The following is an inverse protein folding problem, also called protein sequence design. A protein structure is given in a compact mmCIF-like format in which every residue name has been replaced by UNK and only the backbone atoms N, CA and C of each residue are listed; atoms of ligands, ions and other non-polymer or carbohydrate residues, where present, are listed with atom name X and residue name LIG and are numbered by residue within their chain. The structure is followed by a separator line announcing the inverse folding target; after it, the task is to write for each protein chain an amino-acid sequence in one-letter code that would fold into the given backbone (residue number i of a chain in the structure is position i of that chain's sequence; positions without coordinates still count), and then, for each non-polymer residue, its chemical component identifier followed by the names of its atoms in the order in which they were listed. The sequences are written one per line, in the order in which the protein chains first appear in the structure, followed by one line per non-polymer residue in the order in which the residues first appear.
data_IF_386416799965
#
_entry.id   IF_386416799965
#
_cell.length_a   1.000
_cell.length_b   1.000
_cell.length_c   1.000
_cell.angle_alpha   90.00
_cell.angle_beta   90.00
_cell.angle_gamma   90.00
#
_symmetry.space_group_name_H-M   'P 1'
#
loop_
_entity.id
_entity.type
_entity.pdbx_description
1 polymer ?
#
# COMPACT_ATOMS: atom_id res chain seq x y z
N UNK A 1 -3.59 10.55 -26.81
CA UNK A 1 -3.82 9.79 -25.15
C UNK A 1 -2.62 8.47 -25.24
N UNK A 2 -1.54 9.29 -24.37
CA UNK A 2 -0.73 8.13 -24.00
C UNK A 2 -0.76 6.95 -22.88
N UNK A 3 -1.01 6.01 -22.86
CA UNK A 3 -1.48 5.16 -21.86
C UNK A 3 -0.66 5.63 -20.47
N UNK A 4 -0.74 6.04 -19.22
CA UNK A 4 -0.44 5.94 -17.77
C UNK A 4 0.61 4.84 -17.61
N UNK A 5 0.79 3.66 -18.51
CA UNK A 5 1.66 2.08 -18.64
C UNK A 5 2.82 2.80 -19.39
N UNK A 6 2.93 3.70 -20.30
CA UNK A 6 4.04 3.90 -21.33
C UNK A 6 5.23 4.78 -20.44
N UNK A 7 4.48 5.78 -19.37
CA UNK A 7 5.63 6.95 -18.70
C UNK A 7 6.13 5.64 -17.43
N UNK A 8 5.89 4.33 -16.88
CA UNK A 8 6.28 3.93 -15.93
C UNK A 8 7.43 2.99 -16.45
N UNK A 9 7.15 2.65 -17.49
CA UNK A 9 8.46 1.51 -17.94
C UNK A 9 10.07 1.68 -17.64
N UNK A 10 9.97 2.67 -18.28
CA UNK A 10 11.73 3.28 -17.68
C UNK A 10 11.96 3.32 -16.51
N UNK A 11 11.12 3.53 -15.62
CA UNK A 11 11.39 4.19 -14.11
C UNK A 11 11.05 3.45 -13.35
N UNK A 12 10.05 2.20 -13.32
CA UNK A 12 9.50 0.89 -12.83
C UNK A 12 11.09 0.04 -12.79
N UNK A 13 11.96 0.39 -14.19
CA UNK A 13 13.22 -1.30 -14.30
C UNK A 13 14.28 -0.45 -12.75
N UNK A 14 14.17 1.10 -12.76
CA UNK A 14 15.22 1.72 -11.82
C UNK A 14 14.99 1.49 -10.38
N UNK A 15 13.29 2.26 -10.00
CA UNK A 15 12.98 1.87 -8.84
C UNK A 15 11.50 1.17 -8.82
N UNK A 16 11.79 -0.58 -8.55
CA UNK A 16 10.50 -1.46 -8.79
C UNK A 16 9.47 -1.28 -7.67
N UNK A 17 10.12 -1.09 -6.48
CA UNK A 17 8.91 -0.30 -5.41
C UNK A 17 8.08 0.58 -5.31
N UNK A 18 8.34 1.61 -6.22
CA UNK A 18 7.73 2.86 -6.41
C UNK A 18 6.29 2.44 -7.59
N UNK A 19 6.70 1.37 -8.67
CA UNK A 19 5.48 0.68 -8.78
C UNK A 19 4.24 -0.36 -8.09
N UNK A 20 5.17 -1.25 -7.50
CA UNK A 20 4.31 -1.99 -6.17
C UNK A 20 3.23 -1.12 -5.39
N UNK A 21 4.36 0.34 -5.03
CA UNK A 21 3.43 0.82 -4.49
C UNK A 21 1.92 1.74 -4.86
N UNK A 22 2.35 1.70 -6.26
CA UNK A 22 0.86 2.78 -6.58
C UNK A 22 -0.22 1.41 -7.17
N UNK A 23 0.80 0.22 -7.83
CA UNK A 23 -0.16 -0.90 -7.73
C UNK A 23 -0.75 -1.32 -6.17
N UNK A 24 -0.08 -1.36 -5.43
CA UNK A 24 -0.74 -1.71 -4.18
C UNK A 24 -1.83 -0.96 -3.55
N UNK A 25 -1.83 0.46 -3.80
CA UNK A 25 -2.96 1.37 -3.24
C UNK A 25 -4.12 0.75 -4.07
N UNK A 26 -3.98 1.49 -5.76
CA UNK A 26 -4.90 0.74 -6.61
C UNK A 26 -5.98 -0.91 -6.13
N UNK A 27 -5.01 -1.92 -6.19
CA UNK A 27 -5.93 -3.46 -5.85
C UNK A 27 -6.15 -3.81 -4.27
N UNK A 28 -5.42 -3.05 -3.25
CA UNK A 28 -6.20 -3.15 -2.11
C UNK A 28 -7.47 -1.89 -1.81
N UNK A 29 -7.28 -1.01 -2.30
CA UNK A 29 -8.76 -0.08 -2.52
C UNK A 29 -9.92 -0.86 -3.06
N UNK A 30 -9.54 -2.21 -3.54
CA UNK A 30 -10.99 -3.12 -3.77
C UNK A 30 -11.20 -4.01 -2.91
N UNK A 31 -10.51 -4.25 -1.41
CA UNK A 31 -11.02 -5.26 -0.87
C UNK A 31 -12.59 -4.55 0.10
N UNK A 32 -13.21 -5.40 0.11
CA UNK A 32 -14.25 -5.05 0.04
C UNK A 32 -14.60 -4.49 1.94
N UNK A 33 -13.87 -4.37 2.65
CA UNK A 33 -13.59 -4.56 4.21
C UNK A 33 -13.19 -2.93 4.05
N UNK A 34 -12.36 -3.02 2.85
CA UNK A 34 -11.09 -1.38 3.08
C UNK A 34 -11.93 -0.35 2.65
N UNK A 35 -12.26 0.80 3.55
CA UNK A 35 -12.99 2.36 3.34
C UNK A 35 -11.51 3.23 2.43
N UNK A 36 -10.57 2.82 3.27
CA UNK A 36 -8.85 3.66 2.72
C UNK A 36 -7.78 3.29 2.78
N UNK A 37 -7.09 3.14 1.86
CA UNK A 37 -5.75 2.83 1.50
C UNK A 37 -4.55 3.52 1.21
N UNK A 38 -3.37 3.11 1.65
CA UNK A 38 -1.53 3.94 1.31
C UNK A 38 -0.98 2.97 1.60
N UNK A 39 0.10 2.97 0.89
CA UNK A 39 1.22 2.17 0.65
C UNK A 39 2.42 3.22 0.57
N UNK A 40 3.43 2.32 1.59
CA UNK A 40 4.42 2.47 1.64
C UNK A 40 5.46 1.91 1.26
N UNK A 41 6.67 2.82 1.64
CA UNK A 41 8.11 1.42 1.37
C UNK A 41 8.61 1.97 2.56
N UNK A 42 8.83 0.77 3.77
CA UNK A 42 9.79 1.35 5.11
C UNK A 42 11.34 0.13 4.79
N UNK A 43 11.86 0.85 6.05
CA UNK A 43 13.04 0.34 5.98
C UNK A 43 12.91 -1.83 6.46
N UNK A 44 13.47 -2.54 6.82
CA UNK A 44 13.42 -3.81 7.02
C UNK A 44 14.56 -4.71 6.96
N UNK A 45 14.98 -5.44 7.81
CA UNK A 45 16.58 -5.74 8.89
C UNK A 45 16.92 -6.87 7.28
N UNK A 46 16.16 -7.55 7.19
CA UNK A 46 16.39 -8.51 5.78
C UNK A 46 16.61 -8.16 4.75
N UNK A 47 15.14 -7.10 4.13
CA UNK A 47 15.30 -6.92 2.89
C UNK A 47 15.57 -6.01 2.06
N UNK A 48 16.13 -4.86 3.41
CA UNK A 48 16.46 -3.44 2.91
C UNK A 48 15.06 -2.56 3.14
N UNK A 49 14.25 -2.67 2.16
CA UNK A 49 13.02 -2.57 2.05
C UNK A 49 11.73 -3.08 2.38
N UNK A 50 10.74 -3.28 2.45
CA UNK A 50 9.35 -3.74 2.84
C UNK A 50 8.13 -2.94 2.51
N UNK A 51 7.53 -3.35 1.61
CA UNK A 51 6.20 -2.81 1.26
C UNK A 51 5.01 -3.10 2.42
N UNK A 52 4.74 -1.48 3.31
CA UNK A 52 3.79 -1.26 4.69
C UNK A 52 2.48 -1.29 3.81
N UNK A 53 1.45 -1.38 3.95
CA UNK A 53 -0.28 -0.84 3.92
C UNK A 53 -0.75 -0.29 4.89
N UNK A 54 -0.78 0.67 4.84
CA UNK A 54 -2.01 1.76 5.94
C UNK A 54 -3.46 1.34 5.83
N UNK A 55 -4.20 0.99 6.77
CA UNK A 55 -5.49 0.39 5.74
C UNK A 55 -6.20 1.01 7.02
N UNK A 56 -7.68 1.74 6.54
CA UNK A 56 -8.68 2.33 6.92
C UNK A 56 -10.21 1.16 6.94
N UNK A 57 -10.31 0.77 7.53
CA UNK A 57 -11.69 -0.65 7.39
C UNK A 57 -13.02 0.60 7.64
N UNK A 58 -14.18 0.16 7.06
CA UNK A 58 -15.47 0.19 6.24
C UNK A 58 -16.02 -0.36 7.77
N UNK A 59 -16.79 0.81 8.97
CA UNK A 59 -16.95 0.25 10.40
C UNK A 59 -18.14 -0.86 10.42
N UNK A 60 -19.19 -1.07 9.13
CA UNK A 60 -19.73 -1.59 8.89
C UNK A 60 -19.71 -3.15 8.80
N UNK A 61 -18.63 -4.05 8.38
CA UNK A 61 -18.12 -4.95 8.20
C UNK A 61 -17.27 -5.86 9.28
N UNK A 62 -17.25 -6.90 8.62
CA UNK A 62 -16.01 -8.04 9.44
C UNK A 62 -14.62 -6.95 9.27
N UNK A 63 -14.35 -7.26 10.50
CA UNK A 63 -12.76 -6.29 10.42
C UNK A 63 -12.23 -7.50 10.10
N UNK A 64 -11.44 -7.83 8.89
CA UNK A 64 -10.49 -8.48 8.84
C UNK A 64 -9.11 -8.67 9.34
N UNK A 65 -8.26 -9.90 9.49
CA UNK A 65 -6.89 -9.65 10.10
C UNK A 65 -5.81 -9.19 9.30
N UNK A 66 -4.67 -8.74 9.73
CA UNK A 66 -3.52 -9.02 9.31
C UNK A 66 -3.54 -9.39 7.91
N UNK A 67 -3.07 -10.92 8.42
CA UNK A 67 -2.52 -12.11 7.70
C UNK A 67 -3.68 -11.89 6.50
N UNK A 68 -5.09 -11.86 6.81
CA UNK A 68 -6.26 -12.09 5.82
C UNK A 68 -5.98 -11.35 4.61
N UNK A 69 -5.26 -9.79 4.84
CA UNK A 69 -5.39 -8.83 4.25
C UNK A 69 -4.34 -9.14 3.19
N UNK A 70 -2.94 -9.69 3.85
CA UNK A 70 -1.71 -9.87 3.39
C UNK A 70 -2.31 -11.04 2.03
N UNK A 71 -2.87 -12.13 2.40
CA UNK A 71 -3.35 -13.11 1.64
C UNK A 71 -4.43 -13.25 0.41
N UNK A 72 -4.90 -12.07 0.53
CA UNK A 72 -5.89 -11.24 -0.44
C UNK A 72 -5.15 -10.50 -1.54
N UNK A 73 -4.06 -9.69 -0.76
CA UNK A 73 -3.45 -9.17 -1.62
C UNK A 73 -2.21 -10.12 -2.09
N UNK A 74 -1.68 -11.14 -1.64
CA UNK A 74 -0.52 -11.72 -2.05
C UNK A 74 -1.22 -12.52 -3.76
N UNK A 75 -2.13 -13.06 -3.69
CA UNK A 75 -3.38 -13.83 -4.92
C UNK A 75 -3.60 -12.91 -5.95
N UNK A 76 -3.55 -11.54 -5.68
CA UNK A 76 -3.79 -10.39 -6.96
C UNK A 76 -2.89 -9.20 -7.26
N UNK A 77 -1.96 -9.45 -6.21
CA UNK A 77 -0.52 -8.73 -6.71
C UNK A 77 0.63 -9.47 -7.58
N UNK A 78 0.71 -10.63 -6.82
CA UNK A 78 1.63 -11.95 -7.19
C UNK A 78 3.16 -11.36 -6.69
N UNK A 79 4.06 -12.34 -7.04
CA UNK A 79 5.72 -12.47 -6.48
C UNK A 79 5.65 -11.33 -5.15
N UNK A 80 6.33 -10.23 -5.08
CA UNK A 80 7.18 -9.62 -4.18
C UNK A 80 6.23 -8.19 -3.88
N UNK A 81 5.18 -8.07 -5.19
CA UNK A 81 4.99 -6.99 -5.01
C UNK A 81 3.21 -6.42 -3.95
N UNK A 82 2.76 -7.66 -2.74
CA UNK A 82 2.37 -7.24 -1.81
C UNK A 82 2.85 -6.96 -0.86
N UNK A 83 2.01 -6.29 -0.12
CA UNK A 83 2.41 -5.53 1.34
C UNK A 83 2.42 -6.73 2.22
N UNK A 84 3.68 -6.68 3.08
CA UNK A 84 4.22 -8.00 4.06
C UNK A 84 3.85 -7.35 5.28
N UNK A 85 3.57 -5.77 5.69
CA UNK A 85 2.95 -5.45 6.54
C UNK A 85 1.50 -4.76 6.61
N UNK A 86 0.80 -4.64 6.92
CA UNK A 86 -0.61 -4.28 7.40
C UNK A 86 -0.91 -3.46 8.51
N UNK A 87 -0.91 -1.88 8.68
CA UNK A 87 -1.74 -1.50 9.94
C UNK A 87 -2.48 -0.74 10.11
N UNK A 88 -3.91 -0.86 10.71
CA UNK A 88 -4.86 -0.85 10.90
C UNK A 88 -4.72 0.65 11.33
N UNK A 89 -5.59 1.46 11.02
CA UNK A 89 -5.81 3.37 11.35
C UNK A 89 -6.79 3.52 11.11
N UNK A 90 -7.56 4.47 11.75
CA UNK A 90 -9.28 5.22 11.99
C UNK A 90 -8.98 6.38 11.24
N UNK A 91 -7.76 6.75 10.65
CA UNK A 91 -7.83 7.28 9.15
C UNK A 91 -6.40 7.97 8.96
N UNK A 92 -6.29 8.15 7.74
CA UNK A 92 -4.68 8.41 6.85
C UNK A 92 -4.45 9.72 7.68
N UNK A 93 -2.94 9.85 7.92
CA UNK A 93 -2.76 11.18 8.03
C UNK A 93 -2.44 11.62 6.99
N UNK A 94 -2.97 13.21 7.33
CA UNK A 94 -2.97 14.50 5.72
C UNK A 94 -1.97 15.20 6.56
N UNK A 95 -1.31 15.78 5.21
CA UNK A 95 -0.33 16.92 5.34
C UNK A 95 -0.92 18.25 4.62
N UNK A 96 -0.06 19.35 5.00
CA UNK A 96 -0.93 20.62 5.02
C UNK A 96 -1.45 20.72 3.60
N UNK A 97 -1.40 20.07 2.46
CA UNK A 97 -2.44 20.24 1.15
C UNK A 97 -3.50 19.54 1.19
N UNK A 98 -3.68 18.67 2.22
CA UNK A 98 -5.21 17.99 2.81
C UNK A 98 -4.65 16.46 1.99
N UNK A 99 -3.96 15.96 1.46
CA UNK A 99 -3.57 15.00 0.71
C UNK A 99 -2.57 13.99 1.89
N UNK A 100 -3.13 12.30 1.34
CA UNK A 100 -2.02 11.61 2.55
C UNK A 100 -0.53 11.84 2.71
N UNK A 101 -0.34 12.09 3.75
CA UNK A 101 0.87 12.05 4.05
C UNK A 101 1.82 10.92 4.15
N UNK A 102 2.35 10.71 2.68
CA UNK A 102 3.25 9.74 3.18
C UNK A 102 4.65 9.49 3.91
N UNK A 103 5.02 11.20 4.61
CA UNK A 103 5.93 10.62 4.96
C UNK A 103 5.43 10.21 6.75
N UNK A 104 4.86 10.71 7.25
CA UNK A 104 3.87 10.68 8.46
C UNK A 104 3.73 9.16 8.61
N UNK A 105 3.06 8.52 7.48
CA UNK A 105 2.82 6.81 7.08
C UNK A 105 4.49 5.88 7.42
N UNK A 106 5.29 6.78 6.84
CA UNK A 106 6.77 5.85 7.09
C UNK A 106 6.99 5.58 8.56
N UNK A 107 6.80 6.89 9.36
CA UNK A 107 6.72 6.64 11.20
C UNK A 107 5.78 5.84 11.65
N UNK A 108 4.92 5.50 11.43
CA UNK A 108 3.58 4.21 11.74
C UNK A 108 3.93 3.32 11.36
N UNK A 109 4.42 2.86 9.98
CA UNK A 109 4.88 1.33 9.16
C UNK A 109 6.08 1.03 9.82
N UNK A 110 7.00 1.77 10.37
CA UNK A 110 8.18 1.80 10.82
C UNK A 110 8.43 0.56 12.13
#
# INVERSE_FOLDING_TARGET
MLSVAAILGDSARRHPHRLAIVEGDIRLARHPAIAEVSVVGVPDDVKGEEVCAAVVLRADLRVPSAEEVIAWSRERLGGHKYPRKVVFMTALPLGPTGKVSKRELRKTCS
#
